data_IF_548975183387
#
_entry.id   IF_548975183387
#
_cell.length_a   1.000
_cell.length_b   1.000
_cell.length_c   1.000
_cell.angle_alpha   90.00
_cell.angle_beta   90.00
_cell.angle_gamma   90.00
#
_symmetry.space_group_name_H-M   'P 1'
#
loop_
_entity.id
_entity.type
_entity.pdbx_description
1 polymer ?
#
# COMPACT_ATOMS: atom_id res chain seq x y z
N UNK A 1 -49.99 57.26 -38.97
CA UNK A 1 -49.96 55.68 -38.18
C UNK A 1 -48.40 55.31 -37.55
N UNK A 2 -48.05 55.44 -36.60
CA UNK A 2 -46.57 55.03 -35.79
C UNK A 2 -46.95 53.74 -35.65
N UNK A 3 -45.50 52.89 -37.08
CA UNK A 3 -45.30 52.37 -36.45
C UNK A 3 -44.07 51.39 -35.40
N UNK A 4 -44.78 50.63 -34.29
CA UNK A 4 -44.12 50.19 -33.66
C UNK A 4 -43.03 48.97 -34.26
N UNK A 5 -41.45 49.44 -33.46
CA UNK A 5 -40.97 48.51 -33.91
C UNK A 5 -40.66 47.41 -32.76
N UNK A 6 -40.74 46.57 -32.42
CA UNK A 6 -40.73 45.58 -31.30
C UNK A 6 -39.24 45.42 -31.66
N UNK A 7 -38.75 45.87 -30.27
CA UNK A 7 -37.11 45.45 -29.93
C UNK A 7 -36.98 43.90 -29.35
N UNK A 8 -36.48 42.78 -29.95
CA UNK A 8 -36.61 41.70 -28.92
C UNK A 8 -35.52 41.71 -28.66
N UNK A 9 -35.76 41.94 -26.90
CA UNK A 9 -34.34 41.85 -25.93
C UNK A 9 -33.61 40.24 -26.12
N UNK A 10 -32.36 40.40 -27.09
CA UNK A 10 -31.60 38.87 -26.77
C UNK A 10 -30.83 38.98 -25.49
N UNK A 11 -31.94 38.53 -24.14
CA UNK A 11 -31.14 37.97 -23.04
C UNK A 11 -29.54 37.59 -23.58
N UNK A 12 -28.70 37.77 -23.18
CA UNK A 12 -27.04 37.12 -22.85
C UNK A 12 -27.34 35.63 -22.14
N UNK A 13 -26.89 34.73 -22.38
CA UNK A 13 -27.39 33.27 -21.85
C UNK A 13 -25.71 33.59 -21.16
N UNK A 14 -25.91 33.82 -19.98
CA UNK A 14 -24.90 33.92 -19.07
C UNK A 14 -23.92 32.65 -19.05
N UNK A 15 -23.05 32.67 -19.83
CA UNK A 15 -21.66 31.62 -20.44
C UNK A 15 -21.60 30.35 -18.72
N UNK A 16 -21.78 29.94 -18.65
CA UNK A 16 -21.63 29.04 -17.57
C UNK A 16 -20.38 29.34 -16.78
N UNK A 17 -20.65 29.67 -15.76
CA UNK A 17 -19.71 29.81 -14.53
C UNK A 17 -19.05 28.28 -14.34
N UNK A 18 -17.73 28.72 -15.04
CA UNK A 18 -16.73 27.36 -14.68
C UNK A 18 -17.21 27.40 -13.45
N UNK A 19 -17.64 25.69 -13.45
CA UNK A 19 -18.20 25.54 -11.76
C UNK A 19 -16.61 25.33 -11.68
N UNK A 20 -16.19 26.20 -10.44
CA UNK A 20 -14.75 26.19 -9.92
C UNK A 20 -15.27 24.74 -9.14
N UNK A 21 -14.79 23.55 -9.71
CA UNK A 21 -14.75 22.57 -8.85
C UNK A 21 -13.79 22.33 -7.82
N UNK A 22 -14.10 22.91 -6.31
CA UNK A 22 -13.33 23.09 -5.57
C UNK A 22 -13.06 21.14 -5.41
N UNK A 23 -11.21 21.17 -5.54
CA UNK A 23 -10.96 19.61 -5.28
C UNK A 23 -10.84 19.23 -3.76
N UNK A 24 -11.84 18.62 -3.63
CA UNK A 24 -12.29 18.38 -2.12
C UNK A 24 -11.56 17.00 -1.72
N UNK A 25 -10.53 16.91 -0.53
CA UNK A 25 -9.69 15.59 0.11
C UNK A 25 -10.50 14.79 0.60
N UNK A 26 -10.36 13.02 0.60
CA UNK A 26 -10.65 12.58 1.32
C UNK A 26 -10.18 12.67 3.07
N UNK A 27 -11.66 12.39 3.76
CA UNK A 27 -11.80 12.45 4.90
C UNK A 27 -10.41 11.41 5.35
N UNK A 28 -9.64 12.11 6.41
CA UNK A 28 -8.43 11.15 7.13
C UNK A 28 -7.46 11.20 6.32
N UNK A 29 -7.59 11.46 4.75
CA UNK A 29 -6.13 10.97 3.62
C UNK A 29 -6.18 12.49 3.01
N UNK A 30 -5.25 13.46 2.85
CA UNK A 30 -4.72 14.43 2.75
C UNK A 30 -4.30 14.74 1.45
N UNK A 31 -3.96 13.52 0.88
CA UNK A 31 -3.31 13.03 -0.27
C UNK A 31 -4.05 12.59 -1.35
N UNK A 32 -5.74 12.40 -1.17
CA UNK A 32 -6.49 12.04 -2.18
C UNK A 32 -7.29 12.69 -2.24
N UNK A 33 -7.59 13.21 -3.78
CA UNK A 33 -8.45 13.76 -4.29
C UNK A 33 -9.57 13.75 -4.67
N UNK A 34 -10.61 14.40 -4.41
CA UNK A 34 -11.99 13.93 -4.75
C UNK A 34 -12.86 14.59 -5.46
N UNK A 35 -13.43 14.10 -6.81
CA UNK A 35 -13.64 15.06 -8.34
C UNK A 35 -14.96 14.76 -8.11
N UNK A 36 -16.01 15.35 -8.45
CA UNK A 36 -17.65 15.33 -8.32
C UNK A 36 -17.70 15.17 -9.96
N UNK A 37 -17.99 14.11 -10.32
CA UNK A 37 -18.95 13.25 -11.68
C UNK A 37 -20.06 13.07 -11.32
N UNK A 38 -21.25 13.62 -11.69
CA UNK A 38 -22.72 13.06 -12.20
C UNK A 38 -22.88 12.11 -10.95
N UNK A 39 -22.83 12.31 -10.09
CA UNK A 39 -23.51 11.34 -8.81
C UNK A 39 -22.75 10.30 -8.61
N UNK A 40 -21.44 10.29 -8.66
CA UNK A 40 -20.44 9.73 -8.16
C UNK A 40 -19.00 10.43 -8.01
N UNK A 41 -17.98 10.21 -7.01
CA UNK A 41 -17.00 10.52 -6.96
C UNK A 41 -15.52 9.89 -7.46
N UNK A 42 -14.57 10.90 -8.14
CA UNK A 42 -13.81 9.95 -8.93
C UNK A 42 -12.45 10.40 -7.74
N UNK A 43 -11.90 9.07 -7.27
CA UNK A 43 -11.04 9.43 -6.62
C UNK A 43 -9.13 9.23 -7.02
N UNK A 44 -8.14 10.23 -7.23
CA UNK A 44 -7.20 10.66 -7.53
C UNK A 44 -6.51 10.68 -6.68
N UNK A 45 -4.68 10.20 -7.27
CA UNK A 45 -3.69 11.17 -6.36
C UNK A 45 -3.18 12.47 -6.58
N UNK A 46 -4.07 12.29 -8.12
CA UNK A 46 -2.82 13.96 -8.47
C UNK A 46 -4.17 14.89 -8.38
N UNK A 47 -3.73 16.19 -8.30
CA UNK A 47 -4.65 17.39 -8.46
C UNK A 47 -5.10 17.87 -9.49
N UNK A 48 -4.42 17.01 -10.60
CA UNK A 48 -4.86 17.35 -11.73
C UNK A 48 -6.23 17.75 -12.63
N UNK A 49 -6.78 18.87 -13.02
CA UNK A 49 -8.15 19.33 -13.86
C UNK A 49 -7.77 19.33 -14.99
N UNK A 50 -8.35 18.74 -15.84
CA UNK A 50 -9.86 17.55 -15.90
C UNK A 50 -9.40 16.21 -15.51
N UNK A 51 -9.64 15.67 -14.36
CA UNK A 51 -9.16 14.52 -13.74
C UNK A 51 -9.05 13.24 -14.78
N UNK A 52 -8.01 12.60 -15.04
CA UNK A 52 -7.43 11.58 -15.76
C UNK A 52 -8.46 10.29 -15.01
N UNK A 53 -9.42 9.69 -16.16
CA UNK A 53 -9.91 8.57 -15.79
C UNK A 53 -8.76 7.48 -15.70
N UNK A 54 -7.70 7.58 -16.86
CA UNK A 54 -6.58 6.04 -17.12
C UNK A 54 -6.19 5.79 -15.63
N UNK A 55 -5.55 7.01 -14.93
CA UNK A 55 -4.75 7.20 -13.98
C UNK A 55 -5.40 7.10 -12.76
N UNK A 56 -7.02 7.48 -12.48
CA UNK A 56 -7.21 7.69 -11.22
C UNK A 56 -7.43 6.18 -10.48
N UNK A 57 -7.49 6.24 -9.35
CA UNK A 57 -7.58 5.09 -8.36
C UNK A 57 -9.14 4.62 -8.32
N UNK A 58 -10.18 5.14 -8.66
CA UNK A 58 -11.47 4.66 -8.75
C UNK A 58 -12.44 5.65 -9.01
N UNK A 59 -13.35 5.17 -8.65
CA UNK A 59 -14.51 5.75 -8.66
C UNK A 59 -15.86 5.30 -7.83
N UNK A 60 -16.21 6.09 -6.66
CA UNK A 60 -17.78 5.75 -5.76
C UNK A 60 -18.49 6.82 -5.72
N UNK A 61 -19.81 6.01 -5.66
CA UNK A 61 -20.91 6.35 -5.08
C UNK A 61 -21.33 6.81 -3.70
N UNK A 62 -20.56 6.61 -2.41
CA UNK A 62 -20.17 7.39 -1.50
C UNK A 62 -19.39 7.32 -0.47
N UNK A 63 -18.94 8.99 0.21
CA UNK A 63 -17.85 9.16 1.03
C UNK A 63 -18.63 8.78 2.47
N UNK A 64 -17.61 8.45 3.25
CA UNK A 64 -16.40 7.49 2.83
C UNK A 64 -16.57 6.32 1.96
N UNK A 65 -15.53 6.08 0.89
CA UNK A 65 -15.89 4.81 -0.03
C UNK A 65 -16.05 3.79 0.95
N UNK A 66 -16.60 2.57 0.85
CA UNK A 66 -17.03 1.05 1.12
C UNK A 66 -16.34 0.45 -0.04
N UNK A 67 -16.53 -0.99 0.49
CA UNK A 67 -16.15 -1.88 -0.57
C UNK A 67 -17.36 -2.54 -1.62
N UNK A 68 -18.88 -1.94 -1.82
CA UNK A 68 -19.89 -1.70 -2.14
C UNK A 68 -20.09 -0.72 -2.83
N UNK A 69 -19.67 0.41 -2.79
CA UNK A 69 -19.65 1.73 -3.21
C UNK A 69 -18.67 1.86 -3.94
N UNK A 70 -17.14 1.62 -4.08
CA UNK A 70 -15.93 1.67 -4.63
C UNK A 70 -15.81 0.84 -5.67
N UNK A 71 -15.68 1.05 -7.35
CA UNK A 71 -15.01 0.31 -8.09
C UNK A 71 -13.71 0.95 -8.12
N UNK A 72 -13.23 0.02 -7.87
CA UNK A 72 -10.86 -0.16 -8.48
C UNK A 72 -10.55 0.25 -9.83
N UNK A 73 -10.09 1.02 -10.24
CA UNK A 73 -9.30 1.08 -11.44
C UNK A 73 -7.97 0.07 -11.73
N UNK A 74 -8.68 -1.03 -12.36
CA UNK A 74 -7.20 -1.90 -12.87
C UNK A 74 -5.53 -1.14 -13.17
N UNK A 75 -5.90 -0.58 -14.42
CA UNK A 75 -4.59 0.41 -14.51
C UNK A 75 -3.88 0.60 -13.73
N UNK A 76 -4.41 1.67 -12.40
CA UNK A 76 -4.24 2.07 -11.37
C UNK A 76 -3.12 1.05 -10.56
N UNK A 77 -3.98 -0.31 -10.55
CA UNK A 77 -3.29 -1.42 -9.79
C UNK A 77 -2.28 -1.75 -10.29
N UNK A 78 -2.07 -1.91 -11.32
CA UNK A 78 -0.68 -2.28 -12.15
C UNK A 78 0.18 -1.34 -11.97
N UNK A 79 0.08 0.01 -12.06
CA UNK A 79 0.82 0.79 -12.04
C UNK A 79 1.71 0.65 -10.59
N UNK A 80 0.77 0.80 -9.37
CA UNK A 80 0.98 0.86 -8.16
C UNK A 80 1.72 -0.48 -7.72
N UNK A 81 1.43 -1.51 -8.65
CA UNK A 81 1.93 -2.81 -8.33
C UNK A 81 3.92 -2.91 -8.98
N UNK A 82 3.96 -2.39 -9.97
CA UNK A 82 5.08 -2.11 -10.80
C UNK A 82 6.06 -1.02 -9.61
N UNK A 83 5.37 0.04 -8.84
CA UNK A 83 5.43 0.75 -8.51
C UNK A 83 6.38 0.07 -7.01
N UNK A 84 5.27 -0.71 -6.20
CA UNK A 84 6.23 -1.15 -5.10
C UNK A 84 6.95 -2.40 -5.63
N UNK A 85 6.72 -3.02 -6.87
CA UNK A 85 8.16 -4.02 -7.28
C UNK A 85 8.94 -3.40 -7.23
N UNK A 86 9.60 -2.11 -7.65
CA UNK A 86 10.52 -1.41 -8.02
C UNK A 86 11.22 -0.37 -7.02
N UNK A 87 10.53 -0.07 -6.37
CA UNK A 87 11.02 0.85 -5.07
C UNK A 87 10.74 -0.02 -4.04
N UNK A 88 9.94 -0.73 -3.59
CA UNK A 88 9.68 -1.66 -2.43
C UNK A 88 10.56 -2.30 -1.47
N UNK A 89 12.38 -2.53 -1.80
CA UNK A 89 13.40 -2.91 -1.23
C UNK A 89 13.99 -1.77 -1.10
N UNK A 90 13.39 -0.48 -1.09
CA UNK A 90 14.14 0.79 -0.89
C UNK A 90 13.22 1.46 0.16
N UNK A 91 12.16 0.83 0.51
CA UNK A 91 11.24 1.44 1.29
C UNK A 91 12.38 1.22 2.66
N UNK A 92 12.40 2.21 3.34
CA UNK A 92 12.61 2.49 4.61
C UNK A 92 12.08 1.61 5.93
N UNK A 93 10.78 1.58 5.55
CA UNK A 93 9.66 0.61 6.66
C UNK A 93 10.38 -1.24 6.53
N UNK A 94 10.69 -1.23 4.71
CA UNK A 94 10.92 -2.50 4.50
C UNK A 94 12.36 -2.92 5.01
N UNK A 95 13.15 -1.87 4.41
CA UNK A 95 14.35 -2.58 4.95
C UNK A 95 14.93 -2.25 7.03
N UNK A 96 14.06 -1.40 7.58
CA UNK A 96 13.64 -1.72 8.86
C UNK A 96 13.47 -3.18 9.25
N UNK A 97 12.13 -3.76 8.54
CA UNK A 97 11.50 -5.43 8.64
C UNK A 97 13.09 -5.88 8.70
N UNK A 98 13.58 -5.95 7.75
CA UNK A 98 14.67 -6.97 6.84
C UNK A 98 15.80 -6.85 8.22
N UNK A 99 16.49 -5.90 8.13
CA UNK A 99 17.39 -5.54 9.56
C UNK A 99 16.87 -6.34 10.72
N UNK A 100 15.41 -6.38 10.97
CA UNK A 100 14.91 -6.83 12.26
C UNK A 100 14.73 -8.45 12.34
N UNK A 101 14.50 -8.67 11.34
CA UNK A 101 14.87 -9.93 11.10
C UNK A 101 16.07 -10.80 11.02
N UNK A 102 16.89 -10.40 10.36
CA UNK A 102 18.30 -11.09 10.94
C UNK A 102 18.53 -10.82 12.49
N UNK A 103 18.09 -9.33 12.96
CA UNK A 103 19.36 -9.11 13.99
C UNK A 103 17.90 -10.18 15.21
N UNK A 104 17.10 -10.62 15.08
CA UNK A 104 16.47 -11.45 15.59
C UNK A 104 16.45 -12.97 15.14
N UNK A 105 17.07 -13.20 13.96
CA UNK A 105 17.22 -14.69 13.67
C UNK A 105 19.01 -15.09 14.52
N UNK A 106 20.01 -14.14 14.90
CA UNK A 106 21.08 -13.67 15.53
C UNK A 106 20.78 -14.01 17.07
N UNK A 107 19.71 -13.40 17.10
CA UNK A 107 19.23 -13.93 18.94
C UNK A 107 18.42 -14.87 19.15
N UNK A 108 17.61 -15.29 18.39
CA UNK A 108 17.32 -16.99 18.80
C UNK A 108 18.12 -17.92 18.67
N UNK A 109 19.31 -18.02 19.46
CA UNK A 109 20.12 -19.18 19.47
C UNK A 109 19.59 -19.67 20.58
N UNK A 110 18.07 -20.56 20.54
CA UNK A 110 16.94 -21.44 21.03
C UNK A 110 17.52 -22.60 20.61
N UNK A 111 18.82 -23.10 20.64
CA UNK A 111 19.56 -24.89 20.61
C UNK A 111 20.67 -24.46 21.12
N UNK A 112 21.00 -23.55 21.67
CA UNK A 112 22.20 -23.76 22.68
C UNK A 112 22.84 -22.15 23.02
N UNK A 113 22.04 -21.24 23.19
CA UNK A 113 22.56 -19.89 23.60
C UNK A 113 24.28 -19.87 24.50
N UNK A 114 25.12 -19.45 23.68
CA UNK A 114 26.53 -19.18 24.24
C UNK A 114 26.82 -17.88 25.05
N UNK A 115 25.70 -18.37 25.71
CA UNK A 115 25.64 -17.07 26.97
C UNK A 115 25.65 -17.91 28.45
N UNK A 116 25.73 -18.24 28.76
CA UNK A 116 25.60 -19.20 30.04
C UNK A 116 26.73 -19.77 30.09
N UNK A 117 28.03 -18.87 30.84
CA UNK A 117 29.13 -19.67 31.33
C UNK A 117 28.79 -20.58 32.88
N UNK A 118 29.24 -21.61 32.45
CA UNK A 118 29.46 -22.76 33.59
C UNK A 118 28.92 -23.91 34.07
N UNK A 119 28.03 -24.12 32.97
CA UNK A 119 27.01 -25.84 32.86
C UNK A 119 27.65 -26.90 32.53
N UNK A 120 27.75 -27.67 32.99
CA UNK A 120 28.18 -28.94 32.27
C UNK A 120 27.21 -29.51 31.78
N UNK A 121 28.23 -29.77 30.48
CA UNK A 121 26.95 -30.46 29.08
C UNK A 121 26.71 -32.14 29.49
N UNK A 122 25.89 -32.72 29.98
CA UNK A 122 24.97 -34.02 29.76
C UNK A 122 24.63 -34.10 28.88
N UNK A 123 25.23 -35.35 27.65
CA UNK A 123 24.73 -35.89 26.84
C UNK A 123 23.32 -36.63 27.12
N UNK A 124 22.11 -36.45 26.34
CA UNK A 124 21.25 -37.42 26.93
C UNK A 124 20.54 -37.51 25.33
N UNK A 125 20.75 -38.88 25.07
CA UNK A 125 19.99 -39.52 23.89
C UNK A 125 18.56 -40.25 24.27
N UNK A 126 17.40 -39.96 24.42
CA UNK A 126 16.05 -40.53 24.32
C UNK A 126 15.41 -39.37 23.16
N UNK A 127 14.82 -40.16 22.34
CA UNK A 127 13.81 -39.74 21.11
C UNK A 127 12.84 -39.48 22.14
N UNK A 128 11.80 -37.99 22.29
CA UNK A 128 10.78 -37.89 23.09
C UNK A 128 10.24 -36.65 22.09
N UNK A 129 8.87 -37.44 20.93
CA UNK A 129 8.17 -36.47 20.63
C UNK A 129 7.50 -35.44 21.23
N UNK A 130 8.52 -34.33 20.69
CA UNK A 130 8.21 -32.91 21.88
C UNK A 130 6.97 -32.33 20.70
N UNK A 131 5.78 -32.46 21.73
CA UNK A 131 4.90 -31.74 20.91
C UNK A 131 4.69 -30.28 21.31
N UNK A 132 5.82 -29.40 20.59
CA UNK A 132 5.99 -28.13 20.94
C UNK A 132 4.55 -27.92 19.93
N UNK A 133 3.78 -27.10 20.94
CA UNK A 133 2.33 -26.24 20.42
C UNK A 133 3.10 -25.19 19.28
N UNK A 134 1.82 -25.10 18.55
CA UNK A 134 1.70 -23.93 17.82
C UNK A 134 2.78 -23.01 17.47
N UNK A 135 3.28 -22.53 18.79
CA UNK A 135 4.73 -21.65 19.18
C UNK A 135 5.72 -21.68 18.75
N UNK A 136 5.86 -22.70 18.04
CA UNK A 136 6.57 -23.38 17.07
C UNK A 136 7.50 -22.89 15.52
N UNK A 137 6.12 -21.98 15.32
CA UNK A 137 5.85 -21.39 13.87
C UNK A 137 6.78 -19.98 14.28
N UNK A 138 7.94 -20.26 13.90
CA UNK A 138 8.85 -18.52 13.06
C UNK A 138 8.54 -16.94 14.01
N UNK A 139 8.68 -17.35 15.07
CA UNK A 139 9.09 -15.60 15.19
C UNK A 139 9.80 -15.15 14.45
N UNK A 140 9.92 -13.88 14.62
CA UNK A 140 10.90 -12.87 13.03
C UNK A 140 12.41 -12.78 13.32
N UNK A 141 12.67 -14.62 12.83
CA UNK A 141 14.09 -14.80 12.84
C UNK A 141 14.44 -15.84 11.90
N UNK A 142 15.07 -16.27 10.89
CA UNK A 142 15.05 -16.70 9.67
C UNK A 142 16.28 -17.64 9.69
N UNK A 143 16.51 -18.47 11.12
CA UNK A 143 17.39 -18.94 11.56
C UNK A 143 19.29 -19.01 10.88
N UNK A 144 19.23 -17.60 10.67
CA UNK A 144 20.47 -16.95 9.59
C UNK A 144 20.69 -17.17 8.86
N UNK A 145 19.65 -17.64 7.77
CA UNK A 145 19.33 -18.14 6.30
C UNK A 145 18.75 -17.03 5.48
N UNK A 146 18.03 -15.69 6.06
CA UNK A 146 17.37 -15.45 5.24
C UNK A 146 16.02 -16.05 5.10
N UNK A 147 15.04 -14.94 4.35
CA UNK A 147 13.53 -15.10 4.47
C UNK A 147 12.61 -14.39 3.69
N UNK A 148 11.90 -13.75 4.26
CA UNK A 148 10.38 -13.57 3.18
C UNK A 148 10.03 -12.24 4.01
N UNK A 149 10.04 -10.87 3.85
CA UNK A 149 9.08 -9.89 4.27
C UNK A 149 8.02 -9.45 3.49
N UNK A 150 7.07 -9.48 4.44
CA UNK A 150 5.55 -8.57 3.44
C UNK A 150 5.68 -7.43 3.58
N UNK A 151 5.48 -6.72 2.46
CA UNK A 151 5.02 -5.12 2.35
C UNK A 151 3.67 -5.16 2.52
N UNK A 152 2.65 -4.39 3.37
CA UNK A 152 1.78 -4.36 3.89
C UNK A 152 0.72 -2.41 3.76
N UNK A 153 -0.09 -2.80 3.68
CA UNK A 153 -0.84 -1.48 3.87
C UNK A 153 -1.08 -0.91 4.90
N UNK A 154 -0.50 0.49 5.23
CA UNK A 154 -0.35 1.37 5.95
C UNK A 154 -1.88 1.45 6.68
N UNK A 155 -2.64 0.79 6.10
CA UNK A 155 -4.42 1.07 6.75
C UNK A 155 -4.40 0.04 7.75
N UNK A 156 -3.91 -0.62 8.11
CA UNK A 156 -3.72 -1.71 9.06
C UNK A 156 -2.09 -2.06 9.59
N UNK A 157 -1.38 -1.45 10.22
CA UNK A 157 -0.05 -2.34 10.38
C UNK A 157 -0.42 -3.16 11.48
N UNK A 158 0.29 -4.33 10.85
CA UNK A 158 0.22 -5.46 11.79
C UNK A 158 1.03 -5.44 13.45
N UNK A 159 0.38 -5.94 14.51
CA UNK A 159 1.29 -6.18 15.69
C UNK A 159 2.73 -6.59 15.65
N UNK A 160 3.97 -6.41 15.97
CA UNK A 160 4.99 -7.04 16.16
C UNK A 160 5.12 -8.41 15.71
N UNK A 161 5.77 -8.92 14.79
CA UNK A 161 5.76 -10.38 14.57
C UNK A 161 4.61 -11.16 14.10
N UNK A 162 3.50 -10.58 13.58
CA UNK A 162 2.39 -10.81 13.04
C UNK A 162 2.42 -9.98 11.37
N UNK A 163 1.90 -11.46 10.25
CA UNK A 163 1.53 -10.97 9.14
C UNK A 163 0.50 -9.97 9.12
N UNK A 164 0.47 -9.08 8.31
CA UNK A 164 -0.86 -8.11 7.92
C UNK A 164 -2.00 -9.42 6.86
N UNK A 165 -3.27 -9.02 6.97
CA UNK A 165 -3.80 -9.62 5.98
C UNK A 165 -3.77 -9.99 4.75
N UNK A 166 -4.31 -11.09 4.21
CA UNK A 166 -3.95 -11.37 3.16
C UNK A 166 -4.26 -9.89 1.83
N UNK A 167 -5.67 -9.58 1.88
CA UNK A 167 -5.98 -8.26 1.35
C UNK A 167 -5.18 -7.29 1.19
N UNK A 168 -4.09 -6.51 2.57
CA UNK A 168 -3.22 -5.73 2.84
C UNK A 168 -2.33 -5.92 2.52
N UNK A 169 -1.62 -7.05 1.49
CA UNK A 169 -0.57 -7.30 1.51
C UNK A 169 -0.22 -6.72 0.20
N UNK A 170 0.87 -6.35 -0.64
CA UNK A 170 0.83 -6.10 -1.78
C UNK A 170 1.83 -6.51 -2.43
N UNK A 171 2.87 -7.57 -1.72
CA UNK A 171 3.62 -8.49 -2.14
C UNK A 171 4.50 -8.69 -0.94
N UNK A 172 5.60 -9.68 -1.40
CA UNK A 172 6.98 -10.22 -0.70
C UNK A 172 8.16 -10.00 -1.34
N UNK A 173 9.57 -9.47 -0.29
CA UNK A 173 10.54 -9.51 -0.26
C UNK A 173 11.29 -10.19 0.04
N UNK A 174 11.86 -10.88 -0.82
CA UNK A 174 13.46 -11.94 -0.37
C UNK A 174 14.74 -11.29 0.51
N UNK A 175 15.05 -11.62 1.32
CA UNK A 175 16.07 -10.97 2.29
C UNK A 175 16.98 -12.02 2.33
N UNK A 176 18.49 -11.89 2.23
CA UNK A 176 18.90 -12.57 2.79
C UNK A 176 19.54 -12.79 4.29
N UNK A 177 20.55 -14.08 4.57
CA UNK A 177 21.07 -14.26 6.17
C UNK A 177 21.61 -12.43 6.74
N UNK A 178 22.37 -11.86 6.11
CA UNK A 178 22.54 -10.15 6.14
C UNK A 178 21.68 -8.94 6.43
N UNK A 179 20.40 -9.19 6.02
CA UNK A 179 18.99 -8.40 6.02
C UNK A 179 19.09 -7.25 4.40
N UNK A 180 20.19 -7.89 3.81
CA UNK A 180 19.85 -7.02 2.65
C UNK A 180 18.59 -8.03 1.46
N UNK A 181 18.01 -7.08 0.60
CA UNK A 181 17.47 -7.87 -0.32
C UNK A 181 18.13 -8.06 -1.58
N UNK A 182 17.56 -9.86 -1.59
CA UNK A 182 17.77 -10.53 -3.15
C UNK A 182 17.85 -9.79 -4.03
N UNK A 183 18.81 -9.81 -5.15
CA UNK A 183 18.62 -9.23 -6.37
C UNK A 183 18.49 -8.16 -6.89
N UNK A 184 18.20 -7.22 -7.88
CA UNK A 184 18.04 -6.06 -7.69
C UNK A 184 16.55 -5.65 -7.43
N UNK A 185 15.66 -5.94 -7.12
CA UNK A 185 14.56 -5.81 -6.57
C UNK A 185 14.06 -6.22 -5.45
N UNK A 186 14.55 -6.94 -4.50
CA UNK A 186 14.70 -8.07 -3.78
C UNK A 186 13.72 -9.14 -3.91
N UNK A 187 13.44 -9.64 -5.02
CA UNK A 187 12.84 -10.66 -5.57
C UNK A 187 11.48 -10.75 -5.52
N UNK A 188 11.08 -9.43 -5.68
CA UNK A 188 9.63 -9.00 -5.47
C UNK A 188 8.55 -10.54 -6.10
N UNK A 189 7.61 -10.99 -5.25
CA UNK A 189 6.46 -11.64 -5.80
C UNK A 189 5.20 -10.87 -5.19
N UNK A 190 4.24 -10.61 -6.03
CA UNK A 190 3.03 -9.96 -5.86
C UNK A 190 2.14 -10.98 -4.97
N UNK A 191 1.56 -10.17 -4.19
CA UNK A 191 0.17 -10.99 -3.49
C UNK A 191 -1.41 -11.87 -4.38
N UNK A 192 -1.17 -10.82 -4.83
CA UNK A 192 -2.25 -11.12 -5.70
C UNK A 192 -3.49 -11.41 -5.77
N UNK A 193 -4.07 -11.09 -4.14
CA UNK A 193 -4.88 -10.61 -3.44
C UNK A 193 -5.08 -9.41 -3.08
N UNK A 194 -4.63 -8.30 -2.97
CA UNK A 194 -4.12 -7.13 -2.60
C UNK A 194 -5.38 -6.05 -3.09
N UNK A 195 -6.38 -5.09 -2.10
CA UNK A 195 -7.71 -4.83 -2.62
C UNK A 195 -7.29 -3.43 -2.02
N UNK A 196 -8.16 -2.04 -2.81
CA UNK A 196 -7.45 -0.71 -2.84
C UNK A 196 -8.53 -0.07 -1.42
N UNK A 197 -9.66 -0.77 -1.61
CA UNK A 197 -10.66 -0.81 -0.19
C UNK A 197 -10.81 -1.96 0.33
N UNK A 198 -10.94 -2.10 2.51
CA UNK A 198 -11.20 -3.09 2.49
C UNK A 198 -12.52 -2.73 3.77
N UNK A 199 -12.72 -3.62 4.51
CA UNK A 199 -14.04 -3.38 5.87
C UNK A 199 -12.87 -2.22 6.61
N UNK A 200 -11.93 -2.22 6.95
CA UNK A 200 -11.05 -1.46 7.86
C UNK A 200 -10.47 -0.18 7.32
N UNK A 201 -10.89 0.06 5.83
CA UNK A 201 -10.56 1.90 5.21
C UNK A 201 -10.20 1.46 3.90
N UNK A 202 -9.97 2.80 3.34
CA UNK A 202 -8.98 3.13 2.22
C UNK A 202 -7.98 2.60 2.29
N UNK A 203 -6.91 2.28 1.46
CA UNK A 203 -5.63 2.02 1.04
C UNK A 203 -4.65 3.21 2.11
N UNK A 204 -3.49 2.60 2.28
CA UNK A 204 -2.45 3.31 3.15
C UNK A 204 -1.06 3.00 2.52
N UNK A 205 -0.32 4.24 2.23
CA UNK A 205 1.01 3.81 1.41
C UNK A 205 1.98 4.29 2.38
N UNK A 206 3.19 3.73 2.91
CA UNK A 206 4.38 4.75 3.43
C UNK A 206 4.40 6.08 2.45
N UNK A 207 5.05 6.96 3.31
CA UNK A 207 5.38 8.27 2.54
C UNK A 207 6.16 8.09 1.30
N UNK A 208 7.32 7.27 1.61
CA UNK A 208 8.29 6.97 0.35
C UNK A 208 7.63 6.32 -0.78
N UNK A 209 6.52 5.49 -0.71
CA UNK A 209 5.99 4.33 -1.71
C UNK A 209 5.16 5.57 -2.28
N UNK A 210 4.34 6.18 -1.85
CA UNK A 210 3.41 7.30 -2.08
C UNK A 210 4.10 8.67 -3.21
N UNK A 211 5.15 8.83 -2.65
CA UNK A 211 5.91 9.51 -3.34
C UNK A 211 6.12 9.26 -4.89
N UNK A 212 6.84 7.85 -4.76
CA UNK A 212 7.24 7.12 -5.77
C UNK A 212 6.21 7.09 -7.47
N UNK A 213 4.76 6.82 -6.40
CA UNK A 213 3.55 6.57 -7.20
C UNK A 213 3.50 7.92 -7.83
N UNK A 214 3.41 8.28 -7.17
CA UNK A 214 2.64 10.60 -7.22
C UNK A 214 3.68 10.80 -8.91
N UNK A 215 5.00 10.50 -8.02
CA UNK A 215 6.20 10.39 -9.35
C UNK A 215 6.10 9.87 -10.93
N UNK A 216 5.68 8.53 -10.53
CA UNK A 216 4.66 7.72 -11.72
C UNK A 216 4.20 8.40 -12.30
N UNK A 217 2.69 8.70 -11.35
CA UNK A 217 1.47 8.89 -12.00
C UNK A 217 1.83 10.12 -13.05
N UNK A 218 2.41 10.93 -12.54
CA UNK A 218 3.36 12.72 -12.97
C UNK A 218 3.75 12.34 -14.24
N UNK A 219 4.53 11.48 -14.44
CA UNK A 219 5.38 11.13 -15.46
C UNK A 219 5.22 10.50 -16.51
N UNK A 220 3.46 9.46 -16.26
CA UNK A 220 2.27 8.86 -17.47
C UNK A 220 1.71 9.80 -17.44
N UNK A 221 1.23 11.12 -16.69
CA UNK A 221 0.40 11.63 -17.59
C UNK A 221 1.21 12.99 -18.55
N UNK A 222 2.54 12.84 -18.43
CA UNK A 222 3.48 13.68 -19.56
C UNK A 222 3.51 13.20 -20.49
N UNK A 223 3.35 11.96 -20.90
CA UNK A 223 3.83 10.96 -21.93
C UNK A 223 2.58 10.60 -22.76
#
# INVERSE_FOLDING_TARGET
MFAFRTLTRNTPSLSRWSQIRGVSTLEGHPYIYVFPSNGSHILSLLPSEPPNSKFSIGVTSKLPPTTDSFKENPEFLKILQDVVSEYGHQDPDAVAQAQVMVSTSGANLGSGGVLLTGGRARRRHSAADSSGGASGQGGAGSAGRGGWIHLSDNRRPPEYGRIAWPEDIFGSLEVDCNGNFVGSNGNYQPSGTYRIVTRDGFFGLSPFLREKLVQRLRQQESQ
#
